data_IF_139016760119
#
_entry.id   IF_139016760119
#
_cell.length_a   1.000
_cell.length_b   1.000
_cell.length_c   1.000
_cell.angle_alpha   90.00
_cell.angle_beta   90.00
_cell.angle_gamma   90.00
#
_symmetry.space_group_name_H-M   'P 1'
#
loop_
_entity.id
_entity.type
_entity.pdbx_description
1 polymer ?
#
# COMPACT_ATOMS: atom_id res chain seq x y z
N UNK A 1 -29.39 -7.57 -9.98
CA UNK A 1 -27.58 -6.95 -10.04
C UNK A 1 -27.71 -6.07 -8.70
N UNK A 2 -27.18 -6.45 -7.80
CA UNK A 2 -26.71 -5.76 -6.43
C UNK A 2 -25.56 -4.83 -7.30
N UNK A 3 -25.78 -3.52 -6.89
CA UNK A 3 -24.64 -3.07 -6.66
C UNK A 3 -23.38 -2.81 -6.12
N UNK A 4 -22.45 -3.95 -6.23
CA UNK A 4 -21.64 -3.56 -5.44
C UNK A 4 -20.67 -2.49 -5.33
N UNK A 5 -20.98 -1.99 -3.65
CA UNK A 5 -20.41 -0.47 -3.36
C UNK A 5 -19.21 -0.37 -3.61
N UNK A 6 -18.27 0.24 -4.37
CA UNK A 6 -16.67 0.22 -4.56
C UNK A 6 -16.12 0.42 -3.06
N UNK A 7 -15.41 -0.57 -2.77
CA UNK A 7 -14.94 -0.99 -1.29
C UNK A 7 -13.88 0.47 -0.88
N UNK A 8 -13.94 0.60 0.08
CA UNK A 8 -13.22 1.90 0.85
C UNK A 8 -11.85 1.84 0.25
N UNK A 9 -10.84 1.00 -0.15
CA UNK A 9 -9.57 0.91 -0.20
C UNK A 9 -9.53 2.17 -1.88
N UNK A 10 -11.08 1.52 -2.68
CA UNK A 10 -11.02 2.26 -3.95
C UNK A 10 -11.29 3.68 -4.12
N UNK A 11 -12.14 4.02 -3.00
CA UNK A 11 -12.17 5.62 -3.31
C UNK A 11 -11.02 5.92 -2.07
N UNK A 12 -11.02 6.03 -1.06
CA UNK A 12 -10.28 6.44 -0.29
C UNK A 12 -8.71 6.88 -0.88
N UNK A 13 -7.65 6.23 -1.24
CA UNK A 13 -6.74 6.23 -1.74
C UNK A 13 -6.60 7.36 -3.31
N UNK A 14 -7.31 7.27 -4.41
CA UNK A 14 -7.86 8.33 -5.16
C UNK A 14 -7.80 9.27 -4.93
N UNK A 15 -7.98 9.87 -3.57
CA UNK A 15 -8.84 11.63 -3.19
C UNK A 15 -7.60 12.42 -2.93
N UNK A 16 -7.21 13.67 -2.96
CA UNK A 16 -6.32 14.29 -2.40
C UNK A 16 -6.69 14.79 -1.30
N UNK A 17 -7.27 14.01 -0.32
CA UNK A 17 -7.08 14.37 0.76
C UNK A 17 -6.53 13.45 1.46
N UNK A 18 -6.28 11.79 1.00
CA UNK A 18 -5.59 10.64 1.45
C UNK A 18 -4.00 11.33 1.35
N UNK A 19 -3.88 12.18 0.22
CA UNK A 19 -2.34 12.74 0.06
C UNK A 19 -2.10 13.93 0.94
N UNK A 20 -2.94 14.56 1.38
CA UNK A 20 -2.70 15.67 2.16
C UNK A 20 -2.58 15.23 3.88
N UNK A 21 -3.58 14.12 4.44
CA UNK A 21 -3.64 13.42 5.67
C UNK A 21 -2.46 13.10 5.62
N UNK A 22 -1.69 11.85 4.51
CA UNK A 22 -0.02 11.08 5.01
C UNK A 22 0.94 11.93 4.37
N UNK A 23 0.56 13.36 3.99
CA UNK A 23 1.45 14.52 3.20
C UNK A 23 3.56 13.76 4.19
N UNK A 24 3.79 13.58 4.77
CA UNK A 24 4.66 13.26 6.01
C UNK A 24 5.79 11.96 5.14
N UNK A 25 4.75 11.33 4.83
CA UNK A 25 5.18 10.33 4.26
C UNK A 25 5.48 10.56 2.60
N UNK A 26 6.73 11.28 2.47
CA UNK A 26 6.96 11.51 1.35
C UNK A 26 8.28 10.61 1.11
N UNK A 27 8.96 11.05 -0.27
CA UNK A 27 10.10 11.23 -1.04
C UNK A 27 11.04 10.10 -0.36
N UNK A 28 11.84 10.96 1.01
CA UNK A 28 12.59 10.80 1.63
C UNK A 28 12.63 9.86 2.62
N UNK A 29 11.24 9.67 3.06
CA UNK A 29 10.97 8.47 3.95
C UNK A 29 10.82 7.15 2.98
N UNK A 30 10.60 7.27 1.92
CA UNK A 30 10.81 5.89 0.48
C UNK A 30 12.02 5.48 0.16
N UNK A 31 12.83 6.60 -0.01
CA UNK A 31 14.38 6.49 -0.20
C UNK A 31 14.96 6.08 1.17
N UNK A 32 14.82 6.44 2.49
CA UNK A 32 15.54 6.01 3.49
C UNK A 32 14.88 4.25 3.69
N UNK A 33 13.47 4.01 3.67
CA UNK A 33 13.39 2.93 3.87
C UNK A 33 13.70 2.06 2.89
N UNK A 34 14.02 2.37 1.43
CA UNK A 34 13.97 1.20 0.23
C UNK A 34 15.61 1.12 0.21
N UNK A 35 16.75 2.09 0.84
CA UNK A 35 17.89 1.72 0.63
C UNK A 35 18.46 1.29 1.63
N UNK A 36 17.51 0.69 2.91
CA UNK A 36 17.38 -0.15 4.34
C UNK A 36 17.19 -1.63 3.86
N UNK A 37 15.98 -1.19 3.21
CA UNK A 37 15.39 -2.72 3.03
C UNK A 37 16.29 -3.37 1.96
N UNK A 38 17.20 -2.58 0.59
CA UNK A 38 17.80 -3.49 -0.09
C UNK A 38 19.51 -4.08 -0.09
N UNK A 39 19.94 -2.92 0.78
CA UNK A 39 21.15 -3.37 1.57
C UNK A 39 20.61 -4.88 2.93
N UNK A 40 20.08 -5.00 3.81
CA UNK A 40 19.35 -5.73 4.51
C UNK A 40 19.10 -6.98 3.91
N UNK A 41 18.83 -6.74 2.40
CA UNK A 41 18.02 -7.97 1.97
C UNK A 41 19.23 -8.51 0.55
N UNK A 42 20.44 -7.73 1.03
CA UNK A 42 21.57 -8.04 -0.40
C UNK A 42 20.52 -8.74 -1.94
N UNK A 43 20.05 -7.31 -2.03
CA UNK A 43 19.01 -7.59 -3.48
C UNK A 43 20.15 -7.51 -4.82
N UNK A 44 20.43 -8.00 -5.24
CA UNK A 44 21.12 -8.06 -6.81
C UNK A 44 20.57 -6.43 -7.82
N UNK A 45 21.99 -5.90 -8.44
CA UNK A 45 20.98 -4.67 -8.95
C UNK A 45 20.48 -5.31 -10.40
N UNK A 46 20.64 -6.83 -10.74
CA UNK A 46 20.07 -7.20 -11.98
C UNK A 46 18.78 -8.20 -11.62
N UNK A 47 18.55 -8.27 -10.47
CA UNK A 47 17.41 -8.70 -9.81
C UNK A 47 16.06 -7.36 -10.41
N UNK A 48 14.91 -8.35 -10.98
CA UNK A 48 13.82 -7.90 -11.22
C UNK A 48 12.80 -7.66 -10.17
N UNK A 49 12.38 -6.69 -9.79
CA UNK A 49 11.43 -6.21 -8.67
C UNK A 49 10.00 -6.22 -8.69
N UNK A 50 9.23 -6.84 -8.53
CA UNK A 50 7.67 -6.56 -8.21
C UNK A 50 7.16 -5.56 -6.97
N UNK A 51 6.55 -4.43 -7.32
CA UNK A 51 6.01 -3.38 -5.84
C UNK A 51 4.49 -4.19 -6.44
N UNK A 52 4.44 -4.64 -5.32
CA UNK A 52 2.55 -4.81 -5.70
C UNK A 52 1.83 -4.04 -4.69
N UNK A 53 0.73 -3.26 -5.22
CA UNK A 53 0.19 -2.21 -4.44
C UNK A 53 1.27 -1.00 -4.47
N UNK A 54 1.55 -0.91 -5.72
CA UNK A 54 2.88 0.38 -5.59
C UNK A 54 2.47 1.98 -5.62
N UNK A 55 0.60 2.19 -5.57
CA UNK A 55 0.21 3.32 -5.62
C UNK A 55 0.43 4.41 -6.77
N UNK A 56 1.29 5.41 -6.21
CA UNK A 56 1.71 7.00 -7.14
C UNK A 56 3.54 6.17 -7.61
N UNK A 57 3.98 5.21 -7.15
CA UNK A 57 5.55 4.36 -7.48
C UNK A 57 6.55 4.98 -6.72
N UNK A 58 6.21 5.91 -5.99
CA UNK A 58 7.15 6.53 -5.08
C UNK A 58 8.79 5.54 -5.09
N UNK A 59 7.99 4.29 -4.38
CA UNK A 59 9.17 3.08 -3.70
C UNK A 59 9.54 2.21 -5.47
N UNK A 60 9.20 2.54 -6.06
CA UNK A 60 8.86 1.43 -7.60
C UNK A 60 10.34 2.53 -8.54
N UNK A 61 9.85 4.33 -8.61
CA UNK A 61 10.79 5.12 -9.54
C UNK A 61 11.88 5.16 -8.29
N UNK A 62 11.93 4.98 -7.14
CA UNK A 62 13.27 5.22 -6.08
C UNK A 62 14.34 4.12 -6.44
N UNK A 63 13.56 2.56 -6.62
CA UNK A 63 14.58 1.61 -6.78
C UNK A 63 15.06 1.60 -7.99
N UNK A 64 14.23 2.31 -9.14
CA UNK A 64 14.59 2.51 -10.24
C UNK A 64 15.78 2.94 -10.64
N UNK A 65 15.76 4.15 -9.80
CA UNK A 65 17.10 5.12 -9.60
C UNK A 65 18.21 4.51 -9.43
N UNK A 66 18.04 3.90 -8.39
CA UNK A 66 19.49 2.71 -8.32
C UNK A 66 19.50 1.63 -8.94
N UNK A 67 19.11 1.32 -10.10
CA UNK A 67 19.05 0.40 -11.04
C UNK A 67 18.80 -1.20 -11.14
N UNK A 68 17.62 -0.65 -10.28
CA UNK A 68 16.80 -2.12 -10.72
C UNK A 68 15.98 -2.07 -11.82
N UNK A 69 15.41 -3.41 -12.34
CA UNK A 69 14.22 -3.18 -13.22
C UNK A 69 12.70 -3.79 -12.88
N UNK A 70 12.03 -2.42 -12.10
CA UNK A 70 11.08 -2.41 -11.45
C UNK A 70 9.71 -2.67 -12.06
N UNK A 71 8.41 -3.46 -11.53
CA UNK A 71 7.05 -3.29 -12.20
C UNK A 71 6.52 -2.96 -11.15
N UNK A 72 5.55 -1.98 -11.13
CA UNK A 72 4.74 -1.42 -9.70
C UNK A 72 3.16 -1.85 -10.85
N UNK A 73 2.48 -2.12 -9.44
CA UNK A 73 0.87 -3.03 -10.02
C UNK A 73 0.19 -2.49 -9.02
N UNK A 74 -1.00 -1.93 -9.76
CA UNK A 74 -1.79 -1.00 -8.51
C UNK A 74 -3.14 -1.11 -8.95
N UNK A 75 -4.41 -1.26 -7.95
CA UNK A 75 -5.78 -1.26 -8.50
C UNK A 75 -6.16 0.06 -8.80
N UNK A 76 -5.64 1.06 -8.36
CA UNK A 76 -6.03 2.46 -8.98
C UNK A 76 -5.40 3.00 -10.07
N UNK A 77 -6.44 2.78 -11.25
CA UNK A 77 -6.42 3.47 -12.63
C UNK A 77 -5.36 5.15 -12.66
N UNK A 78 -6.01 5.61 -11.43
CA UNK A 78 -5.57 7.32 -11.68
C UNK A 78 -3.90 7.58 -10.43
N UNK A 79 -3.74 6.52 -9.87
CA UNK A 79 -2.18 5.92 -9.43
C UNK A 79 -1.40 5.47 -10.50
N UNK A 80 -1.53 4.53 -11.31
CA UNK A 80 -0.73 4.53 -12.42
C UNK A 80 -1.23 5.06 -13.26
N UNK A 81 -1.77 5.92 -14.17
CA UNK A 81 -2.01 7.02 -14.33
C UNK A 81 -0.36 8.07 -14.23
N UNK A 82 -0.75 8.26 -12.63
CA UNK A 82 0.35 9.41 -12.68
C UNK A 82 1.75 9.05 -12.07
N UNK A 83 2.28 7.37 -12.15
CA UNK A 83 3.04 6.47 -11.97
C UNK A 83 4.02 6.91 -13.46
N UNK A 84 2.78 6.13 -14.46
CA UNK A 84 3.67 5.93 -15.89
C UNK A 84 4.82 7.47 -16.59
N UNK A 85 4.04 8.39 -16.36
CA UNK A 85 5.18 9.88 -16.49
C UNK A 85 6.29 9.10 -16.47
N UNK A 86 6.48 8.18 -15.40
CA UNK A 86 8.66 7.87 -15.01
C UNK A 86 8.75 6.59 -15.80
N UNK A 87 7.96 6.12 -16.41
CA UNK A 87 8.26 4.96 -17.26
C UNK A 87 9.35 5.30 -18.09
N UNK A 88 10.15 3.41 -18.03
CA UNK A 88 11.60 3.94 -18.52
C UNK A 88 11.81 2.41 -19.54
N UNK A 89 12.82 2.32 -20.10
CA UNK A 89 12.99 0.80 -20.44
C UNK A 89 13.44 -0.45 -18.86
N UNK A 90 13.32 0.36 -18.10
CA UNK A 90 13.57 -0.57 -16.86
C UNK A 90 12.67 -0.47 -15.95
N UNK A 91 11.29 0.55 -15.60
CA UNK A 91 10.79 1.13 -14.96
C UNK A 91 8.85 0.94 -15.95
N UNK A 92 8.28 -0.19 -14.86
CA UNK A 92 6.94 -0.60 -15.96
C UNK A 92 5.72 -0.37 -14.94
N UNK A 93 4.52 0.56 -15.47
CA UNK A 93 3.47 0.27 -14.51
C UNK A 93 2.21 -0.26 -14.94
N UNK A 94 1.36 -0.65 -14.09
CA UNK A 94 0.36 -1.27 -14.93
C UNK A 94 -0.84 -1.47 -13.63
N UNK A 95 -2.25 -1.42 -14.23
CA UNK A 95 -3.27 -1.40 -13.52
C UNK A 95 -3.43 -2.84 -12.81
N UNK A 96 -3.79 -3.79 -11.52
CA UNK A 96 -3.83 -4.80 -11.66
C UNK A 96 -4.43 -5.05 -10.20
N UNK A 97 -5.13 -5.61 -10.03
CA UNK A 97 -5.59 -6.59 -8.96
C UNK A 97 -4.56 -7.61 -7.96
N UNK A 98 -3.58 -7.20 -6.59
CA UNK A 98 -3.24 -8.05 -5.84
C UNK A 98 -3.78 -9.34 -5.70
N UNK A 99 -4.82 -9.53 -6.03
CA UNK A 99 -5.61 -11.36 -5.52
C UNK A 99 -5.46 -11.87 -6.87
N UNK A 100 -4.98 -11.73 -8.00
CA UNK A 100 -4.78 -11.97 -9.22
C UNK A 100 -2.88 -12.49 -9.84
N UNK A 101 -3.05 -13.83 -10.15
CA UNK A 101 -1.93 -13.95 -10.59
C UNK A 101 -1.35 -12.81 -11.23
N UNK A 102 -0.25 -12.12 -11.73
CA UNK A 102 0.22 -11.39 -12.87
C UNK A 102 0.90 -12.09 -14.36
N UNK A 103 1.32 -13.46 -14.08
CA UNK A 103 2.03 -14.05 -15.08
C UNK A 103 3.35 -14.03 -15.28
N UNK A 104 3.80 -13.09 -14.78
CA UNK A 104 5.45 -12.83 -14.54
C UNK A 104 6.22 -13.12 -13.48
N UNK A 105 7.64 -13.74 -13.28
CA UNK A 105 7.80 -13.67 -11.95
C UNK A 105 9.72 -13.64 -11.95
N UNK A 106 9.46 -12.59 -10.56
CA UNK A 106 10.71 -11.59 -10.32
C UNK A 106 11.04 -12.15 -8.97
N UNK A 107 13.06 -12.25 -9.44
CA UNK A 107 13.46 -12.16 -8.22
C UNK A 107 13.00 -11.85 -6.44
N UNK A 108 12.88 -10.82 -6.65
CA UNK A 108 11.54 -10.11 -5.63
C UNK A 108 10.28 -9.49 -5.55
N UNK A 109 9.54 -9.65 -4.81
CA UNK A 109 8.18 -9.25 -4.60
C UNK A 109 8.14 -8.91 -3.72
N UNK A 110 7.48 -7.13 -3.17
CA UNK A 110 7.58 -5.99 -2.49
C UNK A 110 6.21 -5.77 -2.40
N UNK A 111 5.23 -5.76 -1.18
CA UNK A 111 4.12 -5.52 -0.92
C UNK A 111 4.16 -4.60 0.89
N UNK A 112 4.21 -3.07 0.12
CA UNK A 112 5.04 -2.43 1.25
C UNK A 112 3.60 -1.33 1.41
N UNK A 113 4.13 -1.12 2.82
CA UNK A 113 3.79 0.41 3.52
C UNK A 113 1.83 -0.26 3.78
N UNK A 114 1.94 -1.35 4.57
CA UNK A 114 0.83 -1.79 4.88
C UNK A 114 -0.25 -1.84 4.05
N UNK A 115 -0.12 -2.14 2.83
CA UNK A 115 -0.97 -2.63 1.94
C UNK A 115 -1.94 -3.91 1.78
N UNK A 116 -1.25 -4.45 2.84
CA UNK A 116 -1.87 -6.18 3.00
C UNK A 116 -2.97 -5.80 3.77
N UNK A 117 -4.19 -6.83 3.70
CA UNK A 117 -5.37 -7.43 5.12
C UNK A 117 -6.37 -6.30 4.74
N UNK A 118 -6.75 -5.55 4.06
CA UNK A 118 -7.57 -4.66 3.21
C UNK A 118 -8.81 -5.45 3.02
N UNK A 119 -8.87 -6.91 2.97
CA UNK A 119 -10.16 -7.68 2.98
C UNK A 119 -10.95 -8.16 3.80
N UNK A 120 -12.09 -8.01 4.18
CA UNK A 120 -12.58 -8.24 5.21
C UNK A 120 -12.72 -9.77 5.09
N UNK A 121 -12.27 -10.77 3.95
CA UNK A 121 -12.32 -12.24 4.45
C UNK A 121 -10.96 -12.84 3.96
N UNK A 122 -10.48 -13.68 5.10
CA UNK A 122 -8.99 -14.37 4.70
C UNK A 122 -8.63 -15.09 3.71
N UNK A 123 -10.12 -15.55 3.00
CA UNK A 123 -9.49 -15.84 1.67
C UNK A 123 -9.16 -15.23 0.55
N UNK A 124 -9.65 -13.89 0.88
CA UNK A 124 -8.84 -12.61 -0.45
C UNK A 124 -7.66 -12.26 0.03
N UNK A 125 -7.58 -12.20 1.12
CA UNK A 125 -5.50 -12.09 2.03
C UNK A 125 -5.14 -13.30 1.35
N UNK A 126 -5.72 -14.47 1.46
CA UNK A 126 -4.53 -15.76 1.37
C UNK A 126 -4.38 -15.56 -0.44
N UNK A 127 -5.46 -15.12 -1.11
CA UNK A 127 -5.02 -14.93 -2.54
C UNK A 127 -3.83 -14.28 -2.99
N UNK A 128 -3.61 -12.73 -2.09
CA UNK A 128 -2.46 -12.24 -2.48
C UNK A 128 -1.61 -13.05 -2.13
N UNK A 129 -1.04 -13.67 -0.80
CA UNK A 129 -0.19 -14.45 -0.64
C UNK A 129 0.28 -15.47 -1.68
N UNK A 130 -0.52 -15.84 -2.27
CA UNK A 130 -0.62 -17.07 -3.56
C UNK A 130 -0.23 -16.32 -4.53
N UNK A 131 -0.15 -15.39 -4.98
CA UNK A 131 0.13 -14.13 -5.95
C UNK A 131 1.32 -13.67 -5.60
N UNK A 132 1.57 -13.06 -4.24
CA UNK A 132 3.23 -13.00 -4.15
C UNK A 132 3.81 -14.53 -4.44
N UNK A 133 3.70 -15.12 -4.11
CA UNK A 133 4.74 -16.79 -4.12
C UNK A 133 4.76 -17.11 -5.67
N UNK A 134 3.45 -17.10 -6.49
CA UNK A 134 3.29 -17.68 -7.53
C UNK A 134 4.10 -16.28 -8.73
N UNK A 135 4.41 -15.33 -8.30
CA UNK A 135 4.94 -13.92 -8.85
C UNK A 135 6.51 -14.27 -8.81
N UNK A 136 7.49 -14.91 -7.29
CA UNK A 136 8.25 -15.16 -7.15
C UNK A 136 9.22 -16.41 -8.41
N UNK A 137 10.19 -16.04 -8.84
CA UNK A 137 11.21 -17.39 -9.19
C UNK A 137 11.78 -18.26 -8.05
N UNK A 138 12.46 -18.82 -8.53
CA UNK A 138 12.64 -20.13 -7.40
C UNK A 138 13.69 -19.28 -6.47
N UNK A 139 13.89 -19.48 -5.33
CA UNK A 139 14.62 -18.25 -4.69
C UNK A 139 14.70 -17.62 -4.34
N UNK A 140 13.62 -16.56 -4.66
CA UNK A 140 13.25 -15.05 -5.01
C UNK A 140 12.82 -14.69 -3.45
N UNK A 141 12.87 -13.87 -3.15
CA UNK A 141 12.21 -13.08 -1.94
C UNK A 141 10.71 -12.30 -2.11
N UNK A 142 10.48 -12.86 -0.72
CA UNK A 142 8.53 -11.75 -0.64
C UNK A 142 8.68 -11.23 0.56
N UNK A 143 8.59 -9.77 0.61
CA UNK A 143 8.71 -8.98 1.19
C UNK A 143 6.98 -8.66 1.88
N UNK A 144 6.33 -8.37 2.60
CA UNK A 144 5.70 -7.86 3.05
C UNK A 144 5.57 -6.69 4.24
N UNK A 145 5.89 -5.36 4.28
CA UNK A 145 5.82 -4.35 5.15
C UNK A 145 4.33 -3.96 5.79
N UNK A 146 4.34 -4.83 7.00
CA UNK A 146 2.80 -4.98 7.78
C UNK A 146 3.25 -4.28 8.86
N UNK A 147 2.22 -3.38 10.12
CA UNK A 147 1.75 -2.84 11.53
C UNK A 147 2.05 -3.96 12.06
N UNK A 148 2.85 -3.64 13.22
CA UNK A 148 2.77 -3.83 14.14
C UNK A 148 0.69 -4.43 15.06
N UNK A 149 0.47 -4.80 14.73
CA UNK A 149 -0.65 -4.53 15.38
C UNK A 149 -0.91 -4.65 17.21
N UNK A 150 -0.05 -5.81 17.36
CA UNK A 150 -0.46 -5.42 18.69
C UNK A 150 -0.11 -4.18 19.36
N UNK A 151 1.52 -3.63 18.84
CA UNK A 151 1.73 -2.24 19.49
C UNK A 151 0.63 -1.43 18.59
N UNK A 152 0.09 -1.09 17.91
CA UNK A 152 -0.89 -0.35 17.46
C UNK A 152 -2.17 -0.57 18.14
N UNK A 153 -2.69 -1.62 18.64
CA UNK A 153 -3.94 -1.71 19.94
C UNK A 153 -3.29 -0.97 20.95
N UNK A 154 -2.46 -1.52 21.44
CA UNK A 154 -2.25 -1.11 22.83
C UNK A 154 -1.73 0.50 22.87
N UNK A 155 -1.55 0.87 22.17
CA UNK A 155 -1.24 2.62 21.65
C UNK A 155 -2.23 3.12 20.66
N UNK A 156 -3.66 2.94 20.71
CA UNK A 156 -4.69 3.26 19.90
C UNK A 156 -5.04 4.22 20.01
N UNK A 157 -4.95 5.65 19.70
CA UNK A 157 -5.27 7.09 20.13
C UNK A 157 -7.12 6.89 19.58
N UNK A 158 -7.86 7.20 20.45
CA UNK A 158 -9.05 6.59 19.63
C UNK A 158 -9.70 7.84 19.09
N UNK A 159 -9.18 9.02 19.33
CA UNK A 159 -9.71 10.34 18.83
C UNK A 159 -8.91 11.37 18.43
N UNK A 160 -8.69 11.45 17.43
CA UNK A 160 -7.42 13.42 17.48
C UNK A 160 -8.35 14.05 16.32
N UNK A 161 -7.81 15.17 15.98
CA UNK A 161 -7.84 15.99 15.08
C UNK A 161 -6.57 16.05 14.58
N UNK A 162 -6.83 16.46 13.17
CA UNK A 162 -5.70 17.09 12.38
C UNK A 162 -5.68 18.26 11.15
N UNK A 163 -5.23 19.14 11.13
CA UNK A 163 -4.96 20.23 10.05
C UNK A 163 -3.76 20.05 9.32
N UNK A 164 -3.66 20.08 7.69
CA UNK A 164 -3.19 20.38 6.74
C UNK A 164 -3.52 21.16 5.61
N UNK A 165 -2.95 21.66 5.01
CA UNK A 165 -3.19 22.69 3.73
C UNK A 165 -4.56 22.99 4.02
N UNK A 166 -5.09 23.77 5.27
CA UNK A 166 -6.63 24.51 5.12
C UNK A 166 -7.68 23.34 5.25
N UNK A 167 -7.31 22.10 5.48
CA UNK A 167 -7.88 20.97 5.29
C UNK A 167 -7.92 20.43 6.82
N UNK A 168 -9.47 20.43 7.52
CA UNK A 168 -9.68 19.79 9.02
C UNK A 168 -9.98 18.41 8.60
N UNK A 169 -9.32 17.44 9.98
CA UNK A 169 -9.50 16.07 9.71
C UNK A 169 -9.97 15.83 10.72
N UNK A 170 -11.20 15.22 11.43
CA UNK A 170 -11.53 14.57 12.46
C UNK A 170 -11.34 12.57 12.16
N UNK A 171 -10.50 12.26 13.15
CA UNK A 171 -9.92 11.28 13.04
C UNK A 171 -10.46 10.13 14.38
N UNK A 172 -10.97 9.36 14.12
CA UNK A 172 -11.98 8.10 15.32
C UNK A 172 -11.28 6.92 14.99
N UNK A 173 -10.72 6.14 15.61
CA UNK A 173 -10.21 4.90 15.26
C UNK A 173 -10.86 3.87 16.45
N UNK A 174 -10.72 2.69 15.92
CA UNK A 174 -11.21 1.48 17.11
C UNK A 174 -10.98 0.00 16.97
N UNK A 175 -10.84 -0.83 17.50
CA UNK A 175 -10.32 -1.77 17.15
C UNK A 175 -11.75 -3.17 17.84
N UNK A 176 -12.40 -3.55 16.12
CA UNK A 176 -13.14 -4.38 16.96
C UNK A 176 -13.52 -5.78 15.83
N UNK A 177 -13.62 -6.69 16.38
CA UNK A 177 -13.77 -8.02 15.52
C UNK A 177 -12.67 -8.41 14.40
N UNK A 178 -11.43 -7.95 15.18
CA UNK A 178 -10.45 -8.25 14.58
C UNK A 178 -9.44 -7.89 13.11
N UNK A 179 -10.47 -6.10 13.40
CA UNK A 179 -9.34 -5.32 12.67
C UNK A 179 -9.58 -3.74 13.43
N UNK A 180 -8.56 -3.32 12.82
CA UNK A 180 -8.19 -2.00 13.44
C UNK A 180 -8.76 -0.62 11.89
N UNK A 181 -10.28 -0.08 12.63
CA UNK A 181 -10.72 0.87 11.75
C UNK A 181 -10.24 2.37 12.09
N UNK A 182 -10.26 3.44 10.99
CA UNK A 182 -10.12 4.67 11.19
C UNK A 182 -11.25 5.17 10.15
N UNK A 183 -11.85 5.85 10.94
CA UNK A 183 -13.07 7.04 10.66
C UNK A 183 -12.40 8.30 10.14
N UNK A 184 -12.67 8.77 9.28
CA UNK A 184 -11.86 9.98 8.35
C UNK A 184 -13.06 11.32 8.51
N UNK A 185 -13.48 11.83 9.08
CA UNK A 185 -14.11 12.94 8.57
C UNK A 185 -13.35 14.23 7.95
N UNK A 186 -13.70 14.47 7.00
CA UNK A 186 -12.69 15.75 6.33
C UNK A 186 -13.80 17.25 6.38
N UNK A 187 -12.79 18.04 7.11
CA UNK A 187 -13.90 19.68 6.42
C UNK A 187 -13.09 20.31 5.35
N UNK A 188 -13.57 20.62 4.66
CA UNK A 188 -12.49 21.19 3.39
C UNK A 188 -14.05 22.55 2.93
N UNK A 189 -13.28 23.70 3.02
CA UNK A 189 -13.81 25.12 2.81
C UNK A 189 -15.93 25.01 2.90
N UNK A 190 -15.80 24.44 4.46
CA UNK A 190 -17.29 24.20 4.90
C UNK A 190 -18.04 23.02 4.10
N UNK A 191 -17.25 21.96 3.28
CA UNK A 191 -17.94 20.94 2.73
C UNK A 191 -17.27 19.60 3.59
N UNK A 192 -18.29 18.68 3.88
CA UNK A 192 -17.77 17.49 4.75
C UNK A 192 -17.88 16.38 3.88
N UNK A 193 -16.82 15.60 4.01
CA UNK A 193 -16.68 14.38 3.49
C UNK A 193 -16.16 13.03 3.95
N UNK A 194 -16.45 11.93 4.58
CA UNK A 194 -16.65 11.07 5.07
C UNK A 194 -15.52 9.82 4.33
N UNK A 195 -14.68 9.44 4.91
CA UNK A 195 -14.30 8.36 4.54
C UNK A 195 -13.96 6.94 5.39
N UNK A 196 -13.60 5.85 5.10
CA UNK A 196 -12.62 4.88 6.11
C UNK A 196 -11.43 3.91 5.75
N UNK A 197 -10.73 3.96 6.76
CA UNK A 197 -9.81 2.44 6.60
C UNK A 197 -10.10 1.60 7.58
N UNK A 198 -9.68 0.46 6.88
CA UNK A 198 -10.21 -0.81 7.61
C UNK A 198 -9.09 -1.93 7.60
N UNK A 199 -8.03 -1.95 8.49
CA UNK A 199 -7.17 -2.78 8.21
C UNK A 199 -7.63 -4.66 8.98
N UNK A 200 -7.11 -5.22 8.63
CA UNK A 200 -7.20 -6.78 9.26
C UNK A 200 -6.14 -6.42 10.64
N UNK A 201 -6.18 -6.52 11.86
CA UNK A 201 -5.16 -7.02 12.20
C UNK A 201 -4.32 -8.29 12.56
N UNK A 202 -3.85 -8.81 11.66
CA UNK A 202 -2.63 -9.44 11.42
C UNK A 202 -1.67 -9.41 12.71
N UNK A 203 -1.57 -10.46 13.51
CA UNK A 203 -0.35 -10.83 14.44
C UNK A 203 1.15 -11.53 13.49
N UNK A 204 2.18 -11.40 13.83
CA UNK A 204 3.34 -12.49 13.51
C UNK A 204 2.83 -14.34 13.27
N UNK A 205 1.90 -14.35 14.12
CA UNK A 205 1.68 -16.06 13.93
C UNK A 205 0.40 -15.92 12.74
N UNK A 206 -0.10 -15.02 12.20
CA UNK A 206 -1.03 -15.13 11.33
C UNK A 206 -0.34 -15.09 9.76
N UNK A 207 0.68 -14.88 9.55
CA UNK A 207 1.79 -15.20 8.26
C UNK A 207 2.21 -16.72 8.60
#
# INVERSE_FOLDING_TARGET
>A
MTKEHPKWFQSWFDTPYYHILYKHRDFKEAEDFIKNLVSYLNIDTDDSILDLACGKGRHSIFLNTLGYNVTGLDLSKNNIEHAKVHESNSLFFEVHDMRNTYGTQFEVVLNLFTSFGYFENDIDNLKVIKTIKSSLKQNGIGVIDYMNSTVVIENLIAHNTYESDGVKFDLKRSYNDGFISKNIEVNDAGTSFHFEEKVRAFNFQDF
#
